data_IF_568908115079
#
_entry.id   IF_568908115079
#
_cell.length_a   1.000
_cell.length_b   1.000
_cell.length_c   1.000
_cell.angle_alpha   90.00
_cell.angle_beta   90.00
_cell.angle_gamma   90.00
#
_symmetry.space_group_name_H-M   'P 1'
#
loop_
_entity.id
_entity.type
_entity.pdbx_description
1 polymer ?
#
# COMPACT_ATOMS: atom_id res chain seq x y z
N UNK A 1 -7.72 -28.40 0.93
CA UNK A 1 -8.04 -27.05 1.32
C UNK A 1 -9.37 -27.32 1.14
N UNK A 2 -10.04 -27.46 2.33
CA UNK A 2 -11.58 -26.94 2.62
C UNK A 2 -12.33 -25.58 2.54
N UNK A 3 -11.62 -24.23 2.05
CA UNK A 3 -12.15 -22.58 2.43
C UNK A 3 -13.54 -23.23 1.84
N UNK A 4 -14.15 -22.22 2.06
CA UNK A 4 -15.47 -21.77 1.61
C UNK A 4 -15.28 -20.40 0.44
N UNK A 5 -15.94 -20.15 -0.62
CA UNK A 5 -15.96 -19.01 -1.43
C UNK A 5 -17.38 -18.48 -1.28
N UNK A 6 -17.54 -17.20 -1.14
CA UNK A 6 -18.38 -15.97 -1.18
C UNK A 6 -18.15 -14.99 -2.19
N UNK A 7 -19.15 -14.45 -3.02
CA UNK A 7 -19.53 -13.42 -3.79
C UNK A 7 -19.53 -12.19 -2.57
N UNK A 8 -20.47 -12.70 -1.45
CA UNK A 8 -20.46 -11.03 -0.92
C UNK A 8 -19.89 -11.08 0.54
N UNK A 9 -19.74 -9.40 1.17
CA UNK A 9 -18.94 -9.83 2.42
C UNK A 9 -19.60 -9.86 3.42
N UNK A 10 -19.60 -11.62 3.96
CA UNK A 10 -20.26 -11.74 5.16
C UNK A 10 -20.05 -11.37 6.45
N UNK A 11 -20.28 -11.49 7.72
CA UNK A 11 -19.57 -11.53 9.11
C UNK A 11 -18.76 -13.10 9.34
N UNK A 12 -18.81 -13.82 8.20
CA UNK A 12 -17.90 -15.14 8.29
C UNK A 12 -17.05 -14.72 7.56
N UNK A 13 -16.47 -13.64 7.17
CA UNK A 13 -15.46 -13.76 6.05
C UNK A 13 -14.10 -13.77 6.96
N UNK A 14 -13.25 -14.69 6.36
CA UNK A 14 -11.79 -14.46 7.33
C UNK A 14 -10.94 -14.28 6.37
N UNK A 15 -11.14 -14.27 5.13
CA UNK A 15 -9.79 -13.72 4.63
C UNK A 15 -10.33 -12.81 3.39
N UNK A 16 -10.58 -11.87 3.13
CA UNK A 16 -10.20 -10.86 1.23
C UNK A 16 -9.20 -11.52 0.41
N UNK A 17 -9.74 -11.87 -0.59
CA UNK A 17 -8.73 -11.30 -1.80
C UNK A 17 -9.26 -10.05 -2.74
N UNK A 18 -7.93 -9.51 -2.77
CA UNK A 18 -7.76 -8.48 -3.72
C UNK A 18 -6.09 -8.09 -4.19
N UNK A 19 -6.14 -7.44 -5.46
CA UNK A 19 -5.23 -7.24 -6.23
C UNK A 19 -4.27 -6.19 -5.98
N UNK A 20 -5.52 -5.23 -4.99
CA UNK A 20 -5.35 -3.87 -4.95
C UNK A 20 -6.23 -3.22 -3.89
N UNK A 21 -5.15 -2.14 -3.44
CA UNK A 21 -5.79 -1.77 -2.16
C UNK A 21 -6.95 -0.81 -2.74
N UNK A 22 -8.24 -0.88 -2.90
CA UNK A 22 -9.14 0.02 -3.60
C UNK A 22 -9.74 0.28 -2.36
N UNK A 23 -9.53 1.77 -1.76
CA UNK A 23 -9.94 2.87 -0.96
C UNK A 23 -11.54 2.96 -1.27
N UNK A 24 -11.97 2.83 -2.54
CA UNK A 24 -13.41 3.24 -2.96
C UNK A 24 -14.03 1.82 -2.95
N UNK A 25 -13.73 0.49 -2.86
CA UNK A 25 -14.56 -0.77 -3.01
C UNK A 25 -15.49 -0.61 -1.26
N UNK A 26 -16.55 -0.50 -1.17
CA UNK A 26 -17.64 -0.96 0.09
C UNK A 26 -16.89 -2.50 0.44
N UNK A 27 -16.62 -3.55 0.03
CA UNK A 27 -15.81 -4.39 0.69
C UNK A 27 -14.24 -4.24 1.00
N UNK A 28 -13.31 -3.69 0.54
CA UNK A 28 -12.26 -3.21 1.28
C UNK A 28 -12.34 -2.36 2.46
N UNK A 29 -13.15 -1.21 2.17
CA UNK A 29 -13.76 -0.75 3.52
C UNK A 29 -13.95 -1.70 4.88
N UNK A 30 -14.51 -2.18 4.50
CA UNK A 30 -15.55 -2.89 5.31
C UNK A 30 -14.79 -4.17 5.99
N UNK A 31 -13.44 -4.78 4.90
CA UNK A 31 -12.72 -5.47 6.05
C UNK A 31 -11.32 -5.36 6.45
N UNK A 32 -11.62 -3.30 6.04
CA UNK A 32 -9.99 -2.72 7.10
C UNK A 32 -10.81 -2.52 8.44
N UNK A 33 -12.47 -2.28 8.46
CA UNK A 33 -13.34 -2.11 9.60
C UNK A 33 -13.39 -3.02 10.80
N UNK A 34 -13.56 -4.47 10.27
CA UNK A 34 -13.64 -5.66 11.10
C UNK A 34 -11.85 -6.37 11.31
N UNK A 35 -11.04 -5.50 10.74
CA UNK A 35 -9.91 -6.18 10.23
C UNK A 35 -9.49 -7.29 9.78
N UNK A 36 -10.59 -7.75 9.04
CA UNK A 36 -10.34 -8.98 8.35
C UNK A 36 -8.92 -8.68 7.16
N UNK A 37 -7.91 -9.85 7.18
CA UNK A 37 -6.57 -9.38 6.33
C UNK A 37 -7.07 -9.50 4.40
N UNK A 38 -6.47 -8.84 4.12
CA UNK A 38 -6.89 -8.38 2.86
C UNK A 38 -5.45 -8.89 1.85
N UNK A 39 -5.50 -10.70 1.62
CA UNK A 39 -4.01 -10.91 0.64
C UNK A 39 -4.11 -11.03 -0.56
N UNK A 40 -3.08 -11.17 -1.57
CA UNK A 40 -3.33 -11.81 -2.87
C UNK A 40 -3.45 -12.49 -3.08
N UNK A 41 -4.34 -13.03 -4.49
CA UNK A 41 -4.46 -14.61 -4.75
C UNK A 41 -3.17 -15.24 -4.80
N UNK A 42 -2.08 -15.08 -4.58
CA UNK A 42 -0.61 -15.77 -4.64
C UNK A 42 -0.52 -16.43 -3.60
N UNK A 43 -1.69 -15.89 -1.99
CA UNK A 43 -1.88 -16.86 -0.93
C UNK A 43 -2.80 -18.14 -1.39
N UNK A 44 -3.59 -18.20 -2.20
CA UNK A 44 -4.22 -19.20 -2.57
C UNK A 44 -3.05 -20.08 -3.35
N UNK A 45 -2.37 -19.80 -4.08
CA UNK A 45 -1.42 -20.75 -4.88
C UNK A 45 -0.54 -21.03 -4.33
N UNK A 46 0.10 -20.44 -3.14
CA UNK A 46 1.22 -20.59 -2.36
C UNK A 46 0.51 -22.18 -1.66
N UNK A 47 -0.82 -21.71 -1.14
CA UNK A 47 -1.41 -22.92 -0.24
C UNK A 47 -1.54 -24.01 -1.32
N UNK A 48 -2.12 -23.65 -2.37
CA UNK A 48 -1.99 -25.18 -3.15
C UNK A 48 -0.70 -25.89 -3.01
N UNK A 49 0.39 -24.89 -3.53
CA UNK A 49 1.87 -25.68 -4.12
C UNK A 49 2.34 -26.65 -2.82
N UNK A 50 1.61 -26.01 -1.47
CA UNK A 50 2.37 -26.39 -0.36
C UNK A 50 1.64 -28.02 -0.23
N UNK A 51 0.81 -28.26 0.24
CA UNK A 51 -0.09 -29.07 -0.29
C UNK A 51 0.14 -30.24 -1.43
N UNK A 52 0.51 -29.87 -2.58
CA UNK A 52 0.61 -30.61 -3.79
C UNK A 52 1.87 -30.82 -4.54
N UNK A 53 2.85 -29.84 -4.47
CA UNK A 53 4.48 -30.35 -4.13
C UNK A 53 5.53 -30.79 -3.36
N UNK A 54 5.16 -29.41 -2.03
CA UNK A 54 5.83 -30.04 -0.79
C UNK A 54 5.13 -30.59 -0.42
N UNK A 55 4.23 -31.42 -0.39
CA UNK A 55 3.50 -32.16 0.86
C UNK A 55 4.04 -31.77 2.18
N UNK A 56 3.79 -30.78 2.21
CA UNK A 56 4.08 -29.97 3.84
C UNK A 56 2.42 -29.61 3.91
N UNK A 57 2.44 -29.52 5.43
CA UNK A 57 1.22 -28.85 5.99
C UNK A 57 1.37 -27.81 6.80
N UNK A 58 1.59 -27.00 5.70
CA UNK A 58 1.87 -25.54 6.24
C UNK A 58 0.28 -25.27 7.07
N UNK A 59 -0.17 -24.63 7.95
CA UNK A 59 -1.17 -23.42 8.03
C UNK A 59 -0.94 -22.08 7.87
N UNK A 60 -1.25 -22.12 6.65
CA UNK A 60 -1.49 -20.84 6.10
C UNK A 60 -2.46 -19.45 6.48
N UNK A 61 -3.41 -19.92 7.40
CA UNK A 61 -3.46 -19.20 8.62
C UNK A 61 -2.75 -18.64 9.49
N UNK A 62 -1.85 -19.12 9.57
CA UNK A 62 -0.33 -18.43 10.39
C UNK A 62 -0.51 -16.70 10.04
N UNK A 63 -0.04 -16.13 10.86
CA UNK A 63 -0.09 -14.58 10.63
C UNK A 63 0.82 -14.15 10.04
N UNK A 64 2.14 -14.70 10.51
CA UNK A 64 3.52 -14.96 9.72
C UNK A 64 3.12 -14.93 8.22
N UNK A 65 2.51 -16.31 7.62
CA UNK A 65 1.94 -16.41 6.52
C UNK A 65 1.37 -15.37 5.43
N UNK A 66 0.22 -14.94 6.42
CA UNK A 66 -0.70 -14.15 5.94
C UNK A 66 0.21 -12.83 5.63
N UNK A 67 1.04 -12.56 6.42
CA UNK A 67 1.95 -10.92 6.30
C UNK A 67 2.76 -11.01 4.92
N UNK A 68 3.08 -12.10 4.49
CA UNK A 68 3.98 -12.19 3.55
C UNK A 68 2.86 -12.12 2.40
N UNK A 69 1.92 -12.35 2.47
CA UNK A 69 0.91 -12.29 0.96
C UNK A 69 -0.35 -11.01 1.18
N UNK A 70 -0.16 -10.35 2.36
CA UNK A 70 -0.57 -9.06 2.62
C UNK A 70 -0.47 -8.42 1.12
N UNK A 71 -1.69 -7.71 0.34
CA UNK A 71 -1.76 -6.91 -0.37
C UNK A 71 -0.96 -5.09 -0.10
N UNK A 72 0.06 -5.01 -0.89
CA UNK A 72 0.92 -3.84 -0.72
C UNK A 72 -0.17 -2.60 -0.64
N UNK A 73 0.53 -1.24 0.39
CA UNK A 73 -0.37 -0.39 0.24
C UNK A 73 -0.65 0.72 -0.53
N UNK A 74 -0.17 0.13 -2.06
CA UNK A 74 0.38 0.83 -3.08
C UNK A 74 -0.10 -0.04 -3.83
N UNK A 75 -0.21 -1.32 -4.02
CA UNK A 75 -0.01 -2.34 -5.33
C UNK A 75 -1.25 -2.26 -6.27
N UNK A 76 -0.56 -1.67 -7.56
CA UNK A 76 -1.54 -1.14 -8.77
C UNK A 76 -1.95 0.13 -8.64
N UNK A 77 -0.90 0.90 -7.95
CA UNK A 77 -0.76 2.55 -8.50
C UNK A 77 -0.06 2.63 -8.57
N UNK A 78 -0.12 3.58 -10.09
CA UNK A 78 1.07 4.59 -10.47
C UNK A 78 1.33 5.66 -10.26
N UNK A 79 2.12 6.27 -9.77
CA UNK A 79 2.14 7.37 -8.95
C UNK A 79 3.69 8.62 -9.76
N UNK A 80 3.38 10.18 -10.16
CA UNK A 80 3.89 10.77 -10.71
C UNK A 80 3.95 11.86 -9.37
N UNK A 81 4.88 12.63 -9.30
CA UNK A 81 5.36 14.03 -8.69
C UNK A 81 4.90 15.18 -9.83
N UNK A 82 5.04 16.51 -9.21
CA UNK A 82 5.00 17.77 -9.76
C UNK A 82 5.65 19.21 -8.77
N UNK A 83 6.36 19.32 -9.00
CA UNK A 83 6.75 20.98 -7.78
C UNK A 83 7.49 20.04 -6.64
N UNK A 84 7.89 18.84 -6.46
CA UNK A 84 8.61 18.43 -5.29
C UNK A 84 10.49 18.58 -5.65
N UNK A 85 10.62 19.16 -4.41
CA UNK A 85 12.52 18.93 -4.79
C UNK A 85 13.04 18.30 -3.60
N UNK A 86 14.06 18.24 -3.61
CA UNK A 86 14.92 17.41 -2.63
C UNK A 86 14.77 16.01 -2.06
N UNK A 87 14.58 16.27 -1.01
CA UNK A 87 14.28 14.61 0.17
C UNK A 87 12.88 14.74 -0.04
N UNK A 88 11.94 15.72 -0.25
CA UNK A 88 10.32 15.01 -0.67
C UNK A 88 9.96 14.09 -1.57
N UNK A 89 11.36 14.96 -2.47
CA UNK A 89 11.00 14.26 -3.83
C UNK A 89 11.52 12.62 -3.78
N UNK A 90 12.84 12.44 -3.30
CA UNK A 90 13.30 11.17 -3.16
C UNK A 90 12.60 10.08 -2.22
N UNK A 91 11.69 10.71 -1.11
CA UNK A 91 11.22 10.19 -0.27
C UNK A 91 10.03 9.35 -1.18
N UNK A 92 9.40 10.02 -2.06
CA UNK A 92 8.40 9.67 -3.01
C UNK A 92 8.35 8.86 -4.15
N UNK A 93 9.90 8.74 -4.75
CA UNK A 93 10.34 7.70 -5.18
C UNK A 93 11.49 6.68 -4.55
N UNK A 94 11.17 6.88 -3.46
CA UNK A 94 11.81 5.70 -2.75
C UNK A 94 10.53 4.48 -2.11
N UNK A 95 10.04 5.84 -1.39
CA UNK A 95 9.11 4.92 -0.59
C UNK A 95 7.38 4.15 -1.72
N UNK A 96 7.42 4.62 -2.51
CA UNK A 96 5.98 4.23 -3.67
C UNK A 96 6.57 2.43 -3.60
N UNK A 97 7.46 2.66 -4.44
CA UNK A 97 8.04 0.98 -4.89
C UNK A 97 8.55 0.41 -3.57
N UNK A 98 9.09 0.69 -2.80
CA UNK A 98 8.84 0.25 -1.71
C UNK A 98 7.80 -0.82 -0.65
N UNK A 99 6.17 0.11 -1.31
CA UNK A 99 5.50 -0.03 -0.76
C UNK A 99 4.48 -0.88 -1.77
N UNK A 100 5.00 -1.34 -2.98
CA UNK A 100 4.13 -1.90 -3.81
C UNK A 100 3.74 -1.38 -5.35
N UNK A 101 4.01 -0.05 -4.94
CA UNK A 101 3.25 0.91 -5.91
C UNK A 101 4.56 1.41 -7.13
N UNK A 102 3.60 2.13 -8.18
CA UNK A 102 5.11 2.49 -9.26
C UNK A 102 5.26 4.03 -9.37
N UNK A 103 6.80 4.47 -9.45
CA UNK A 103 7.18 5.89 -9.52
C UNK A 103 6.99 6.05 -10.90
N UNK A 104 6.73 6.54 -11.63
CA UNK A 104 6.84 7.59 -13.18
C UNK A 104 7.06 8.51 -13.15
N UNK A 105 8.10 9.59 -13.83
CA UNK A 105 9.04 10.76 -13.94
C UNK A 105 7.54 11.37 -14.82
N UNK A 106 7.12 10.81 -16.29
CA UNK A 106 5.74 11.30 -17.14
C UNK A 106 4.39 10.94 -16.38
N UNK A 107 3.78 11.93 -16.67
CA UNK A 107 2.54 11.56 -16.45
C UNK A 107 1.75 11.38 -17.81
N UNK A 108 0.70 9.81 -18.01
CA UNK A 108 0.13 9.15 -18.97
C UNK A 108 -0.85 9.24 -18.47
N UNK A 109 -2.25 9.39 -19.43
CA UNK A 109 -3.96 9.03 -19.14
C UNK A 109 -3.77 8.15 -19.08
N UNK A 110 -3.92 6.99 -19.31
CA UNK A 110 -4.06 5.48 -19.50
C UNK A 110 -3.95 4.72 -17.93
N UNK A 111 -2.94 5.29 -17.47
CA UNK A 111 -1.85 4.58 -16.76
C UNK A 111 -1.84 5.44 -15.33
N UNK A 112 -1.70 6.50 -15.00
CA UNK A 112 -1.36 7.35 -14.00
C UNK A 112 -2.66 7.54 -12.97
N UNK A 113 -2.21 7.03 -11.79
CA UNK A 113 -3.28 6.99 -10.65
C UNK A 113 -3.30 7.88 -9.63
N UNK A 114 -2.58 8.62 -9.33
CA UNK A 114 -2.11 9.56 -8.72
C UNK A 114 -0.71 10.58 -8.80
N UNK A 115 -1.18 11.95 -8.95
CA UNK A 115 -0.12 12.65 -8.92
C UNK A 115 0.06 13.64 -7.18
N UNK A 116 0.89 13.51 -7.03
CA UNK A 116 1.68 13.97 -5.42
C UNK A 116 2.10 15.36 -6.07
N UNK A 117 1.78 16.32 -5.33
CA UNK A 117 1.84 17.54 -5.15
C UNK A 117 1.75 18.74 -4.33
N UNK A 118 2.30 19.46 -3.61
CA UNK A 118 2.09 20.42 -2.41
C UNK A 118 1.38 21.91 -3.14
N UNK A 119 1.43 21.85 -4.27
CA UNK A 119 1.45 23.20 -4.94
C UNK A 119 -0.39 22.87 -6.16
N UNK A 120 -0.97 24.02 -5.59
CA UNK A 120 -2.28 24.06 -6.32
C UNK A 120 -2.76 24.25 -7.48
N UNK A 121 -1.35 24.44 -8.55
CA UNK A 121 -0.92 24.90 -9.60
C UNK A 121 -0.09 24.36 -10.37
N UNK A 122 0.03 23.74 -11.78
CA UNK A 122 1.01 23.18 -12.23
C UNK A 122 0.68 23.03 -13.45
N UNK A 123 1.56 22.33 -14.73
CA UNK A 123 0.65 21.94 -15.93
C UNK A 123 0.57 20.58 -15.61
N UNK A 124 1.08 19.52 -14.60
CA UNK A 124 0.45 18.16 -14.32
C UNK A 124 -0.88 18.64 -13.46
N UNK A 125 -0.76 19.35 -12.97
CA UNK A 125 -2.25 19.46 -11.77
C UNK A 125 -3.24 19.71 -12.96
N UNK A 126 -3.08 20.72 -13.76
CA UNK A 126 -4.22 21.02 -14.64
C UNK A 126 -4.37 20.09 -15.41
N UNK A 127 -3.84 18.93 -15.94
CA UNK A 127 -3.71 17.86 -16.97
C UNK A 127 -4.80 16.69 -16.22
N UNK A 128 -4.32 16.75 -14.57
CA UNK A 128 -5.04 15.42 -13.71
C UNK A 128 -6.21 16.23 -13.49
N UNK A 129 -6.39 17.18 -13.25
CA UNK A 129 -8.02 17.70 -13.37
C UNK A 129 -8.86 17.51 -14.89
N UNK A 130 -8.24 17.98 -15.69
CA UNK A 130 -8.84 17.66 -17.00
C UNK A 130 -9.12 16.07 -16.89
N UNK A 131 -8.09 15.27 -17.04
CA UNK A 131 -8.60 13.65 -17.39
C UNK A 131 -9.42 13.15 -15.95
N UNK A 132 -9.78 13.72 -15.05
CA UNK A 132 -10.52 13.41 -14.07
C UNK A 132 -10.62 11.76 -13.50
N UNK A 133 -9.22 11.33 -14.12
CA UNK A 133 -9.08 9.62 -13.69
C UNK A 133 -8.40 10.04 -12.37
N UNK A 134 -7.12 10.79 -12.30
CA UNK A 134 -5.67 11.08 -11.73
C UNK A 134 -6.55 11.50 -9.95
N UNK A 135 -6.36 11.01 -9.19
CA UNK A 135 -6.63 11.42 -7.83
C UNK A 135 -4.95 12.97 -7.43
N UNK A 136 -5.27 14.00 -7.22
CA UNK A 136 -4.35 14.42 -6.91
C UNK A 136 -4.37 14.75 -5.21
N UNK A 137 -2.88 14.29 -4.52
CA UNK A 137 -2.62 14.22 -3.18
C UNK A 137 -1.82 14.56 -2.99
N UNK A 138 -1.27 15.55 -1.55
CA UNK A 138 0.02 15.43 -1.01
C UNK A 138 1.03 14.98 -0.32
N UNK A 139 1.88 15.24 -0.40
CA UNK A 139 3.07 14.75 0.02
C UNK A 139 2.78 13.78 1.23
N UNK A 140 2.13 14.40 2.32
CA UNK A 140 1.93 13.94 3.52
C UNK A 140 0.52 12.77 3.05
N UNK A 141 0.53 12.44 2.29
CA UNK A 141 -0.93 11.15 2.15
C UNK A 141 0.58 10.02 1.88
N UNK A 142 1.58 10.08 1.30
CA UNK A 142 2.51 8.95 1.23
C UNK A 142 3.00 8.67 2.51
N UNK A 143 3.34 9.47 3.44
CA UNK A 143 3.56 8.89 4.48
C UNK A 143 2.52 8.54 5.26
N UNK A 144 1.54 8.95 5.69
CA UNK A 144 0.39 9.03 6.34
C UNK A 144 -0.67 7.26 6.06
N UNK A 145 -0.55 7.00 4.79
CA UNK A 145 -0.64 5.99 3.95
C UNK A 145 0.16 4.54 4.67
N UNK A 146 1.34 4.85 4.53
CA UNK A 146 2.59 3.49 4.90
C UNK A 146 2.23 4.16 6.68
N UNK A 147 2.13 4.76 7.70
CA UNK A 147 1.57 4.90 8.88
C UNK A 147 0.55 4.19 9.47
N UNK A 148 -0.77 4.58 8.59
CA UNK A 148 -1.83 3.53 8.62
C UNK A 148 -1.43 1.93 8.54
N UNK A 149 -0.87 1.78 7.60
CA UNK A 149 -0.39 0.18 7.81
C UNK A 149 0.50 -0.44 8.77
N UNK A 150 1.47 0.21 9.38
CA UNK A 150 2.08 -0.05 10.75
C UNK A 150 1.29 -0.12 11.41
N UNK A 151 0.24 0.82 12.02
CA UNK A 151 -0.57 0.88 13.07
C UNK A 151 -1.41 -0.74 13.37
N UNK A 152 -1.83 -1.13 11.61
CA UNK A 152 -2.43 -2.66 11.66
C UNK A 152 -1.34 -3.80 11.62
N UNK A 153 -0.14 -3.25 11.80
CA UNK A 153 1.00 -4.64 12.32
C UNK A 153 0.91 -5.08 14.34
N UNK A 154 1.54 -5.86 14.36
CA UNK A 154 1.42 -6.40 15.52
C UNK A 154 3.11 -5.79 16.28
N UNK A 155 2.74 -5.62 17.42
CA UNK A 155 4.02 -5.21 18.21
C UNK A 155 5.49 -5.05 17.38
N UNK A 156 5.11 -7.14 17.86
CA UNK A 156 6.69 -7.55 17.04
C UNK A 156 6.94 -7.00 15.98
N UNK A 157 6.61 -6.87 14.86
CA UNK A 157 6.90 -6.11 13.65
C UNK A 157 7.04 -4.38 13.48
N UNK A 158 6.36 -3.94 14.50
CA UNK A 158 6.42 -2.53 14.60
C UNK A 158 7.87 -2.21 15.24
N UNK A 159 8.88 -3.32 15.74
CA UNK A 159 10.09 -3.28 16.23
C UNK A 159 11.32 -3.01 15.28
N UNK A 160 11.24 -4.42 14.18
CA UNK A 160 11.43 -4.26 13.21
C UNK A 160 11.81 -3.22 11.87
N UNK A 161 10.49 -2.19 11.49
CA UNK A 161 10.44 -1.19 10.89
C UNK A 161 11.03 0.15 11.46
N UNK A 162 10.62 -0.17 12.92
CA UNK A 162 11.23 1.07 13.72
C UNK A 162 12.65 2.29 12.99
N UNK A 163 13.42 1.11 12.48
CA UNK A 163 14.75 2.13 11.59
C UNK A 163 14.35 2.80 10.50
N UNK A 164 13.13 2.21 10.31
CA UNK A 164 12.75 3.77 8.79
C UNK A 164 11.88 4.85 9.33
N UNK A 165 11.95 5.44 10.63
CA UNK A 165 11.42 6.35 11.56
C UNK A 165 12.04 6.76 12.73
N UNK A 166 13.35 6.64 12.84
CA UNK A 166 14.35 7.51 13.43
C UNK A 166 14.93 8.31 12.95
N UNK A 167 14.93 8.62 11.84
CA UNK A 167 15.13 10.02 11.38
C UNK A 167 14.04 11.33 11.75
N UNK A 168 14.11 11.16 13.28
CA UNK A 168 13.42 12.12 14.49
C UNK A 168 14.66 13.46 13.95
N UNK A 169 14.32 14.87 13.26
CA UNK A 169 14.63 15.75 14.33
C UNK A 169 16.19 15.72 15.04
N UNK A 170 17.05 16.82 14.72
CA UNK A 170 17.53 17.61 14.83
C UNK A 170 18.24 18.71 14.27
N UNK A 171 17.71 19.35 13.45
CA UNK A 171 18.10 20.69 13.73
C UNK A 171 18.84 21.08 14.10
N UNK A 172 19.58 21.77 15.12
CA UNK A 172 20.01 23.03 16.11
C UNK A 172 21.41 22.78 15.88
N UNK A 173 22.10 23.49 14.69
CA UNK A 173 23.21 24.14 14.20
C UNK A 173 23.38 25.62 15.77
N UNK A 174 24.36 25.38 16.47
CA UNK A 174 24.79 25.73 17.88
C UNK A 174 26.07 26.61 17.18
N UNK A 175 26.17 28.33 16.34
CA UNK A 175 27.45 28.71 16.73
C UNK A 175 28.39 28.78 17.43
N UNK A 176 29.72 28.55 17.52
CA UNK A 176 30.81 29.58 17.64
C UNK A 176 32.00 30.14 16.75
#
# INVERSE_FOLDING_TARGET
>A
MNGRFTRDFLSTITHLIADQCNSESAKYKEAMKVEVPVVSAAWIDEAWRQVTKERSMVMMTLEEVINKFKVPIFAGMVVTASGLKGQSRDEVIRLVPENGGEFTGEMKKATCTHLITDQSESEKVKRAKQWGTVKIVGTMWVRRSIEKKISHLSEEQKRGQSCLSSDRFLGRVRSK
#
